data_IF_518819603789
#
_entry.id   IF_518819603789
#
_cell.length_a   1.000
_cell.length_b   1.000
_cell.length_c   1.000
_cell.angle_alpha   90.00
_cell.angle_beta   90.00
_cell.angle_gamma   90.00
#
_symmetry.space_group_name_H-M   'P 1'
#
loop_
_entity.id
_entity.type
_entity.pdbx_description
1 polymer ?
#
# COMPACT_ATOMS: atom_id res chain seq x y z
N UNK A 1 51.52 62.07 -16.15
CA UNK A 1 51.00 62.27 -14.81
C UNK A 1 50.24 60.97 -14.17
N UNK A 2 51.37 60.92 -12.89
CA UNK A 2 51.30 61.54 -11.58
C UNK A 2 49.83 61.05 -10.98
N UNK A 3 49.42 59.73 -10.26
CA UNK A 3 50.37 59.66 -8.87
C UNK A 3 49.27 58.89 -7.80
N UNK A 4 50.01 57.78 -7.33
CA UNK A 4 49.36 57.39 -5.84
C UNK A 4 47.93 56.93 -5.17
N UNK A 5 47.85 55.61 -4.81
CA UNK A 5 48.16 55.00 -3.60
C UNK A 5 46.64 54.85 -3.04
N UNK A 6 46.36 53.60 -2.66
CA UNK A 6 46.17 52.51 -1.54
C UNK A 6 45.76 52.67 -0.56
N UNK A 7 45.16 51.75 0.06
CA UNK A 7 44.63 51.21 1.55
C UNK A 7 42.62 50.69 1.49
N UNK A 8 42.31 49.77 2.21
CA UNK A 8 42.74 48.99 2.79
C UNK A 8 41.51 48.04 3.35
N UNK A 9 41.74 46.42 3.37
CA UNK A 9 40.99 45.57 4.37
C UNK A 9 39.41 45.63 4.22
N UNK A 10 39.44 44.20 4.82
CA UNK A 10 38.12 43.65 5.84
C UNK A 10 37.33 42.79 4.62
N UNK A 11 37.96 41.19 4.86
CA UNK A 11 36.89 40.34 5.45
C UNK A 11 35.89 39.88 5.61
N UNK A 12 35.02 38.91 5.15
CA UNK A 12 34.05 38.10 5.03
C UNK A 12 33.41 36.49 3.75
N UNK A 13 34.64 35.67 4.02
CA UNK A 13 33.74 34.45 5.35
C UNK A 13 31.92 34.22 4.68
N UNK A 14 32.17 32.88 3.80
CA UNK A 14 31.01 31.76 3.63
C UNK A 14 30.26 32.56 2.43
N UNK A 15 29.74 31.99 1.27
CA UNK A 15 28.91 30.29 2.00
C UNK A 15 28.48 29.86 0.48
N UNK A 16 28.38 28.66 0.24
CA UNK A 16 27.43 27.92 -0.44
C UNK A 16 27.86 27.30 -1.66
N UNK A 17 27.43 26.53 -2.10
CA UNK A 17 26.05 25.87 -3.11
C UNK A 17 27.24 25.32 -4.45
N UNK A 18 27.72 24.15 -4.55
CA UNK A 18 26.57 23.21 -5.91
C UNK A 18 27.36 23.67 -6.52
N UNK A 19 27.82 22.48 -7.20
CA UNK A 19 26.89 21.62 -8.73
C UNK A 19 27.16 20.53 -8.51
N UNK A 20 26.19 19.41 -8.73
CA UNK A 20 26.18 18.09 -9.37
C UNK A 20 25.91 17.87 -10.90
N UNK A 21 26.51 17.64 -11.56
CA UNK A 21 25.99 16.69 -12.41
C UNK A 21 26.64 15.49 -12.59
N UNK A 22 25.33 14.35 -12.50
CA UNK A 22 26.07 12.79 -12.69
C UNK A 22 25.01 12.50 -13.73
N UNK A 23 26.07 11.99 -15.05
CA UNK A 23 25.77 11.11 -15.99
C UNK A 23 26.19 9.95 -16.58
N UNK A 24 25.70 8.90 -16.73
CA UNK A 24 25.94 7.49 -17.05
C UNK A 24 27.11 7.36 -18.19
N UNK A 25 27.80 6.73 -18.69
CA UNK A 25 28.03 5.42 -18.93
C UNK A 25 29.19 5.07 -18.82
N UNK A 26 28.97 3.71 -18.22
CA UNK A 26 29.74 2.28 -18.04
C UNK A 26 30.23 1.49 -19.40
N UNK A 27 31.07 1.85 -19.86
CA UNK A 27 31.29 1.10 -21.08
C UNK A 27 32.25 0.42 -20.56
N UNK A 28 32.23 -0.91 -19.63
CA UNK A 28 33.20 -1.73 -19.63
C UNK A 28 33.80 -2.15 -20.86
N UNK A 29 35.20 -1.32 -21.26
CA UNK A 29 36.09 -2.34 -22.68
C UNK A 29 36.49 -3.57 -21.75
N UNK A 30 35.95 -4.54 -23.14
CA UNK A 30 36.11 -6.00 -22.78
C UNK A 30 37.72 -6.00 -23.39
N UNK A 31 38.50 -5.93 -22.41
CA UNK A 31 39.85 -6.35 -22.91
C UNK A 31 40.21 -7.56 -23.32
N UNK A 32 40.27 -7.81 -23.56
CA UNK A 32 40.84 -9.34 -23.63
C UNK A 32 42.45 -8.77 -24.58
N UNK A 33 43.21 -9.49 -23.50
CA UNK A 33 44.76 -9.17 -23.41
C UNK A 33 45.45 -10.52 -23.55
N UNK A 34 45.18 -11.54 -24.45
CA UNK A 34 46.22 -12.38 -25.12
C UNK A 34 47.65 -11.29 -25.80
N UNK A 35 48.71 -11.11 -24.57
CA UNK A 35 49.43 -10.10 -25.43
C UNK A 35 50.77 -11.11 -24.71
N UNK A 36 51.34 -11.56 -26.00
CA UNK A 36 52.77 -12.23 -26.08
C UNK A 36 53.72 -11.28 -25.23
N UNK A 37 55.06 -12.07 -24.87
CA UNK A 37 55.93 -11.87 -23.89
C UNK A 37 56.32 -10.16 -24.10
N UNK A 38 56.13 -9.69 -23.99
CA UNK A 38 56.68 -8.25 -24.19
C UNK A 38 58.14 -7.81 -23.10
N UNK A 39 59.00 -7.62 -23.02
CA UNK A 39 59.89 -7.87 -22.07
C UNK A 39 60.33 -6.45 -21.60
N UNK A 40 60.08 -6.39 -20.18
CA UNK A 40 59.67 -5.82 -19.48
C UNK A 40 61.42 -5.45 -19.06
N UNK A 41 61.82 -4.02 -19.19
CA UNK A 41 63.32 -3.20 -18.62
C UNK A 41 63.28 -3.26 -16.97
N UNK A 42 64.50 -3.97 -17.00
CA UNK A 42 65.19 -4.24 -15.77
C UNK A 42 65.85 -2.47 -15.45
N UNK A 43 64.97 -2.14 -14.54
CA UNK A 43 65.55 -0.80 -13.76
C UNK A 43 65.79 -1.58 -11.95
N UNK A 44 66.30 -1.71 -11.47
CA UNK A 44 67.29 -1.99 -10.38
C UNK A 44 66.95 -0.85 -9.26
N UNK A 45 66.15 -0.61 -8.70
CA UNK A 45 65.43 0.66 -7.41
C UNK A 45 65.92 -0.05 -6.20
N UNK A 46 67.41 0.22 -5.60
CA UNK A 46 67.07 0.27 -3.57
C UNK A 46 65.71 0.78 -2.69
N UNK A 47 64.96 0.25 -2.77
CA UNK A 47 63.79 1.01 -2.25
C UNK A 47 64.22 -0.26 -0.93
N UNK A 48 63.58 0.84 0.32
CA UNK A 48 64.01 0.21 1.77
C UNK A 48 62.79 -1.24 2.01
N UNK A 49 63.07 -2.31 2.16
CA UNK A 49 62.86 -3.58 2.88
C UNK A 49 61.35 -2.71 3.29
N UNK A 50 60.41 -3.21 2.95
CA UNK A 50 58.62 -3.05 3.54
C UNK A 50 57.62 -4.42 3.53
N UNK A 51 58.53 -4.88 5.07
CA UNK A 51 57.45 -5.56 5.52
C UNK A 51 56.13 -6.01 5.52
N UNK A 52 55.38 -6.38 4.71
CA UNK A 52 53.74 -6.30 4.97
C UNK A 52 53.37 -7.79 5.28
N UNK A 53 52.40 -7.29 6.16
CA UNK A 53 52.24 -9.16 6.84
C UNK A 53 50.40 -8.50 6.98
N UNK A 54 49.77 -9.68 7.22
CA UNK A 54 48.18 -9.41 8.04
C UNK A 54 48.73 -10.05 9.86
N UNK A 55 47.96 -8.98 10.57
CA UNK A 55 47.48 -9.22 12.07
C UNK A 55 46.45 -9.79 12.17
N UNK A 56 46.48 -10.78 13.37
CA UNK A 56 45.36 -10.73 13.60
C UNK A 56 45.02 -9.93 15.06
N UNK A 57 43.50 -9.66 14.97
CA UNK A 57 43.82 -8.46 16.20
C UNK A 57 41.75 -9.03 16.35
N UNK A 58 41.56 -9.29 17.89
CA UNK A 58 40.55 -9.78 18.26
C UNK A 58 39.94 -8.23 18.40
N UNK A 59 38.31 -7.93 18.07
CA UNK A 59 37.55 -6.42 17.65
C UNK A 59 36.50 -7.55 18.59
N UNK A 60 35.90 -6.48 19.27
CA UNK A 60 34.62 -6.49 19.81
C UNK A 60 33.52 -5.96 18.59
N UNK A 61 32.76 -7.10 18.21
CA UNK A 61 31.50 -6.44 17.38
C UNK A 61 30.59 -6.63 18.20
N UNK A 62 29.85 -5.72 18.53
CA UNK A 62 28.60 -5.98 18.85
C UNK A 62 27.55 -6.62 17.63
N UNK A 63 27.10 -7.79 18.52
CA UNK A 63 25.90 -8.66 17.92
C UNK A 63 24.69 -8.28 18.70
N UNK A 64 23.61 -7.48 17.44
CA UNK A 64 21.87 -7.28 17.70
C UNK A 64 21.55 -8.42 17.52
N UNK A 65 20.51 -8.51 18.83
CA UNK A 65 19.82 -9.15 18.62
C UNK A 65 18.56 -9.07 18.83
N UNK A 66 18.03 -9.07 17.39
CA UNK A 66 16.37 -8.83 17.05
C UNK A 66 15.45 -9.96 17.79
N UNK A 67 15.24 -9.56 18.77
CA UNK A 67 13.63 -10.58 19.25
C UNK A 67 12.21 -10.06 19.15
N UNK A 68 12.00 -11.01 17.51
CA UNK A 68 9.91 -10.90 17.40
C UNK A 68 9.44 -11.30 18.48
N UNK A 69 8.33 -11.01 18.73
CA UNK A 69 7.53 -11.55 19.80
C UNK A 69 6.28 -11.46 18.70
N UNK A 70 5.64 -12.68 18.72
CA UNK A 70 4.33 -12.90 18.53
C UNK A 70 3.46 -13.03 19.32
N UNK A 71 2.42 -11.92 19.32
CA UNK A 71 1.31 -12.18 19.78
C UNK A 71 -0.15 -11.80 19.19
N UNK A 72 -0.71 -12.99 20.18
CA UNK A 72 -2.04 -13.01 19.30
C UNK A 72 -3.24 -12.17 20.02
N UNK A 73 -3.36 -11.46 19.13
CA UNK A 73 -4.46 -10.19 18.95
C UNK A 73 -5.58 -10.90 18.64
N UNK A 74 -6.52 -10.78 19.23
CA UNK A 74 -7.91 -11.53 19.26
C UNK A 74 -8.82 -10.31 17.78
N UNK A 75 -8.58 -10.70 16.82
CA UNK A 75 -9.41 -9.93 15.57
C UNK A 75 -10.49 -10.62 15.51
N UNK A 76 -11.85 -9.66 15.60
CA UNK A 76 -12.83 -10.10 15.16
C UNK A 76 -13.00 -10.76 13.02
N UNK A 77 -13.33 -12.19 13.40
CA UNK A 77 -13.56 -12.72 12.29
C UNK A 77 -15.07 -12.85 11.89
N UNK A 78 -15.51 -13.24 10.80
CA UNK A 78 -16.77 -13.51 10.56
C UNK A 78 -16.75 -14.80 9.72
N UNK A 79 -17.26 -15.77 10.09
CA UNK A 79 -17.08 -16.85 9.49
C UNK A 79 -18.70 -17.50 8.71
N UNK A 80 -18.71 -17.53 7.50
CA UNK A 80 -19.85 -17.92 6.87
C UNK A 80 -19.73 -19.41 6.09
N UNK A 81 -20.51 -20.13 6.82
CA UNK A 81 -21.02 -21.64 5.99
C UNK A 81 -22.36 -21.61 5.50
N UNK A 82 -22.12 -22.30 4.33
CA UNK A 82 -23.81 -22.15 3.31
C UNK A 82 -24.29 -23.47 3.09
N UNK A 83 -25.91 -23.40 3.56
CA UNK A 83 -26.62 -24.65 4.22
C UNK A 83 -26.76 -25.76 2.85
N UNK A 84 -26.44 -25.33 1.93
CA UNK A 84 -26.37 -26.40 0.59
C UNK A 84 -24.81 -26.58 0.50
N UNK A 85 -24.09 -26.69 1.19
CA UNK A 85 -23.04 -27.59 1.00
C UNK A 85 -22.47 -28.72 1.51
N UNK A 86 -23.94 -29.75 1.53
CA UNK A 86 -24.32 -30.82 1.60
C UNK A 86 -23.81 -31.87 0.41
N UNK A 87 -23.22 -31.47 -0.63
CA UNK A 87 -22.56 -32.39 -1.84
C UNK A 87 -21.13 -32.35 -1.20
N UNK A 88 -20.58 -33.66 0.05
CA UNK A 88 -19.89 -34.13 0.34
C UNK A 88 -18.53 -33.73 -0.40
N UNK A 89 -18.58 -33.86 -1.63
CA UNK A 89 -17.23 -33.23 -2.48
C UNK A 89 -16.65 -32.09 -2.93
N UNK A 90 -16.94 -31.32 -2.52
CA UNK A 90 -16.75 -29.72 -2.37
C UNK A 90 -16.85 -29.07 -0.98
N UNK A 91 -15.59 -29.52 0.17
CA UNK A 91 -14.86 -28.30 0.68
C UNK A 91 -14.29 -27.47 -0.14
N UNK A 92 -15.35 -26.31 -0.80
CA UNK A 92 -15.46 -24.74 -0.95
C UNK A 92 -14.03 -24.13 0.08
N UNK A 93 -12.54 -24.33 -0.40
CA UNK A 93 -11.79 -23.64 0.67
C UNK A 93 -12.32 -22.27 0.69
N UNK A 94 -12.71 -21.77 1.98
CA UNK A 94 -12.68 -20.71 2.42
C UNK A 94 -11.74 -19.69 2.64
N UNK A 95 -11.98 -18.53 1.89
CA UNK A 95 -10.70 -17.65 1.73
C UNK A 95 -11.43 -16.41 2.55
N UNK A 96 -10.05 -15.78 3.43
CA UNK A 96 -10.12 -14.16 4.02
C UNK A 96 -11.01 -13.62 2.54
N UNK A 97 -11.59 -13.03 2.46
CA UNK A 97 -11.51 -11.54 1.78
C UNK A 97 -12.51 -10.71 2.77
N UNK A 98 -12.09 -9.30 2.37
CA UNK A 98 -12.31 -7.92 2.52
C UNK A 98 -13.40 -7.11 1.11
N UNK A 99 -14.57 -7.11 2.06
CA UNK A 99 -15.83 -6.70 1.07
C UNK A 99 -15.45 -5.20 1.56
N UNK A 100 -15.55 -4.17 0.34
CA UNK A 100 -15.40 -2.88 0.24
C UNK A 100 -16.76 -2.09 -0.27
N UNK A 101 -17.16 -1.55 0.41
CA UNK A 101 -17.99 -0.38 -0.41
C UNK A 101 -18.07 1.15 -0.40
N UNK A 102 -18.48 1.94 -1.54
CA UNK A 102 -17.56 3.23 -1.37
C UNK A 102 -18.77 4.11 -2.32
N UNK A 103 -18.86 5.49 -1.88
CA UNK A 103 -19.83 6.57 -2.68
C UNK A 103 -19.03 7.36 -2.47
N UNK A 104 -18.98 8.60 -3.71
CA UNK A 104 -18.87 9.88 -3.62
C UNK A 104 -20.02 10.83 -3.95
N UNK A 105 -20.10 11.21 -2.67
CA UNK A 105 -20.90 12.31 -2.42
C UNK A 105 -20.83 14.03 -2.62
N UNK A 106 -21.89 14.62 -2.77
CA UNK A 106 -21.45 16.34 -2.96
C UNK A 106 -22.27 17.10 -1.88
N UNK A 107 -22.72 18.34 -1.80
CA UNK A 107 -23.35 19.09 -1.07
C UNK A 107 -22.69 19.13 0.23
N UNK A 108 -23.35 17.76 0.69
CA UNK A 108 -23.63 17.80 2.90
C UNK A 108 -22.52 16.16 2.68
N UNK A 109 -21.89 16.05 3.76
CA UNK A 109 -20.93 14.62 4.53
C UNK A 109 -22.19 13.79 4.45
N UNK A 110 -21.84 12.38 3.77
CA UNK A 110 -22.76 11.22 4.19
C UNK A 110 -21.57 10.33 5.19
N UNK A 111 -22.60 9.39 6.14
CA UNK A 111 -22.28 8.53 6.76
C UNK A 111 -22.73 7.06 5.67
N UNK A 112 -21.56 6.44 5.59
CA UNK A 112 -21.91 4.53 4.49
C UNK A 112 -21.17 3.63 5.26
N UNK A 113 -22.32 2.98 5.92
CA UNK A 113 -22.01 2.14 6.82
C UNK A 113 -22.41 0.99 6.50
N UNK A 114 -22.05 -0.70 6.84
CA UNK A 114 -22.28 -1.92 5.96
C UNK A 114 -23.31 -1.95 7.22
N UNK A 115 -24.29 -2.38 7.11
CA UNK A 115 -25.72 -2.69 8.01
C UNK A 115 -25.57 -4.05 8.34
N UNK A 116 -25.85 -5.13 7.02
CA UNK A 116 -26.52 -6.17 7.05
C UNK A 116 -25.95 -6.84 5.60
N UNK A 117 -25.33 -8.39 5.99
CA UNK A 117 -24.63 -9.23 4.45
C UNK A 117 -25.54 -10.67 4.78
N UNK A 118 -26.42 -10.95 3.66
CA UNK A 118 -27.31 -11.88 3.55
C UNK A 118 -26.06 -13.32 2.45
N UNK A 119 -26.62 -14.15 2.88
CA UNK A 119 -26.48 -15.38 1.96
C UNK A 119 -27.26 -16.12 1.39
N UNK A 120 -27.55 -16.32 0.23
CA UNK A 120 -28.51 -16.92 -0.70
C UNK A 120 -28.36 -17.54 -1.86
N UNK A 121 -28.26 -19.05 -1.86
CA UNK A 121 -27.45 -19.71 -2.77
C UNK A 121 -26.16 -19.20 -2.63
N UNK A 122 -25.59 -19.10 -4.07
CA UNK A 122 -24.05 -19.12 -4.45
C UNK A 122 -23.84 -17.03 -4.43
N UNK A 123 -24.57 -16.29 -3.45
CA UNK A 123 -24.65 -15.00 -3.79
C UNK A 123 -24.79 -14.50 -2.14
N UNK A 124 -23.92 -13.45 -2.25
CA UNK A 124 -23.51 -12.71 -0.93
C UNK A 124 -24.74 -11.23 -1.03
N UNK A 125 -25.41 -10.62 -0.43
CA UNK A 125 -25.77 -9.47 -0.72
C UNK A 125 -25.47 -8.46 0.84
N UNK A 126 -24.98 -7.52 0.17
CA UNK A 126 -24.24 -6.71 1.09
C UNK A 126 -24.70 -5.24 1.21
N UNK A 127 -25.35 -5.17 1.97
CA UNK A 127 -26.36 -4.27 2.46
C UNK A 127 -25.97 -3.11 3.38
N UNK A 128 -25.57 -1.73 2.92
CA UNK A 128 -25.20 -0.44 3.25
C UNK A 128 -26.17 0.68 3.57
N UNK A 129 -26.20 1.15 4.43
CA UNK A 129 -26.61 2.30 4.50
C UNK A 129 -26.33 3.68 4.29
N UNK A 130 -26.55 4.90 3.17
CA UNK A 130 -25.36 5.52 3.34
C UNK A 130 -26.92 7.18 3.32
N UNK A 131 -25.92 7.86 4.36
CA UNK A 131 -27.20 8.92 5.41
C UNK A 131 -26.49 9.77 5.43
N UNK A 132 -26.56 11.38 5.36
CA UNK A 132 -26.99 12.48 5.46
C UNK A 132 -26.79 12.57 6.57
N UNK A 133 -25.79 13.82 6.39
CA UNK A 133 -25.12 14.62 7.77
C UNK A 133 -25.69 16.04 7.57
N UNK A 134 -25.53 16.70 8.65
CA UNK A 134 -25.56 17.78 9.04
C UNK A 134 -24.49 19.04 8.76
N UNK A 135 -23.68 17.76 8.24
CA UNK A 135 -22.34 18.82 7.67
C UNK A 135 -22.28 18.96 6.16
N UNK A 136 -21.94 20.66 5.42
CA UNK A 136 -21.79 21.41 4.31
C UNK A 136 -20.49 20.53 4.55
N UNK A 137 -20.59 19.95 2.82
CA UNK A 137 -19.25 20.28 1.60
C UNK A 137 -18.97 21.07 0.86
N UNK A 138 -20.14 21.89 0.96
CA UNK A 138 -19.99 23.01 -0.16
C UNK A 138 -19.93 22.64 -1.09
N UNK A 139 -18.66 23.13 -2.45
CA UNK A 139 -18.78 22.61 -3.60
C UNK A 139 -17.67 21.38 -4.09
N UNK A 140 -17.29 20.98 -2.92
CA UNK A 140 -15.96 19.60 -2.41
C UNK A 140 -17.15 18.42 -2.68
N UNK A 141 -16.25 17.64 -3.04
CA UNK A 141 -16.80 16.11 -2.90
C UNK A 141 -15.54 15.37 -2.31
N UNK A 142 -16.69 14.42 -1.49
CA UNK A 142 -16.33 13.71 -0.64
C UNK A 142 -16.37 12.02 -0.91
N UNK A 143 -15.25 11.31 -1.06
CA UNK A 143 -15.59 9.48 -0.87
C UNK A 143 -15.67 8.77 0.28
N UNK A 144 -16.79 8.37 0.76
CA UNK A 144 -17.23 7.43 1.83
C UNK A 144 -16.94 6.23 1.47
N UNK A 145 -16.39 5.68 2.48
CA UNK A 145 -16.48 4.03 2.74
C UNK A 145 -16.34 3.09 3.74
N UNK A 146 -16.86 1.95 3.43
CA UNK A 146 -16.64 1.14 4.69
C UNK A 146 -16.65 -0.29 4.27
N UNK A 147 -15.73 -1.38 4.94
CA UNK A 147 -15.19 -2.41 4.51
C UNK A 147 -15.54 -3.77 6.13
N UNK A 148 -15.67 -4.51 5.34
CA UNK A 148 -15.83 -5.94 6.60
C UNK A 148 -15.20 -6.96 5.47
N UNK A 149 -14.51 -7.36 6.67
CA UNK A 149 -13.40 -9.02 6.16
C UNK A 149 -14.37 -10.08 7.01
N UNK A 150 -14.66 -11.10 5.62
CA UNK A 150 -15.43 -12.31 6.15
C UNK A 150 -14.42 -13.48 5.41
N UNK A 151 -14.72 -14.75 6.29
CA UNK A 151 -13.86 -15.82 5.53
C UNK A 151 -15.14 -16.63 5.10
N UNK A 152 -14.87 -16.85 3.72
CA UNK A 152 -16.15 -17.60 3.26
C UNK A 152 -15.74 -18.06 2.02
N UNK A 153 -17.05 -18.74 1.49
CA UNK A 153 -15.73 -19.86 -0.07
C UNK A 153 -16.13 -18.26 -1.10
N UNK A 154 -16.14 -18.94 -2.50
CA UNK A 154 -15.70 -18.21 -3.44
C UNK A 154 -17.24 -17.58 -4.15
N UNK A 155 -18.08 -16.74 -3.61
CA UNK A 155 -19.62 -16.01 -3.67
C UNK A 155 -19.38 -15.02 -4.65
N UNK A 156 -20.59 -14.42 -5.39
CA UNK A 156 -21.19 -13.48 -5.80
C UNK A 156 -21.45 -12.45 -5.49
N UNK A 157 -20.41 -11.17 -5.23
CA UNK A 157 -21.16 -10.37 -4.50
C UNK A 157 -21.87 -9.79 -5.00
N UNK A 158 -22.95 -9.11 -4.63
CA UNK A 158 -23.75 -8.03 -5.10
C UNK A 158 -24.08 -6.69 -3.82
N UNK A 159 -24.38 -5.55 -4.39
CA UNK A 159 -24.31 -4.62 -3.35
C UNK A 159 -25.41 -3.83 -3.55
N UNK A 160 -26.11 -3.70 -2.44
CA UNK A 160 -27.16 -3.03 -2.24
C UNK A 160 -27.03 -1.49 -1.24
N UNK A 161 -27.26 -0.46 -1.71
CA UNK A 161 -26.95 0.93 -0.63
C UNK A 161 -28.47 1.61 -0.51
N UNK A 162 -28.85 1.25 0.81
CA UNK A 162 -30.52 1.95 0.83
C UNK A 162 -29.60 3.67 1.29
N UNK A 163 -30.66 4.58 0.53
CA UNK A 163 -30.11 5.95 0.85
C UNK A 163 -30.83 6.48 -1.12
N UNK A 164 -30.57 7.23 -1.48
CA UNK A 164 -30.39 8.30 -2.19
C UNK A 164 -29.53 8.27 -3.25
N UNK A 165 -29.64 7.92 -4.26
CA UNK A 165 -28.59 7.65 -5.14
C UNK A 165 -27.85 9.06 -5.44
N UNK A 166 -26.53 9.43 -5.26
CA UNK A 166 -26.30 10.82 -4.99
C UNK A 166 -25.77 11.20 -6.94
N UNK A 167 -25.93 12.40 -6.69
CA UNK A 167 -25.73 13.07 -8.36
C UNK A 167 -24.53 12.80 -9.07
N UNK A 168 -24.09 12.37 -10.15
CA UNK A 168 -22.98 12.00 -11.27
C UNK A 168 -22.22 11.22 -10.82
N UNK A 169 -22.78 9.99 -9.75
CA UNK A 169 -22.40 8.57 -9.18
C UNK A 169 -22.06 7.98 -11.16
N UNK A 170 -20.37 7.47 -10.97
CA UNK A 170 -20.21 6.77 -12.04
C UNK A 170 -19.68 5.56 -12.02
N UNK A 171 -20.35 5.19 -10.63
CA UNK A 171 -20.01 3.79 -10.26
C UNK A 171 -21.58 3.00 -10.26
N UNK A 172 -21.74 2.12 -11.36
CA UNK A 172 -22.67 1.30 -11.86
C UNK A 172 -22.54 -0.13 -11.14
N UNK A 173 -21.74 -0.56 -10.16
CA UNK A 173 -21.38 -1.56 -9.62
C UNK A 173 -22.34 -1.86 -8.27
N UNK A 174 -23.02 -0.65 -8.06
CA UNK A 174 -23.76 -0.34 -6.69
C UNK A 174 -25.74 -0.20 -7.05
N UNK A 175 -26.12 -1.49 -6.78
CA UNK A 175 -27.99 -0.78 -6.78
C UNK A 175 -28.30 -0.10 -5.56
N UNK A 176 -28.93 1.50 -5.67
CA UNK A 176 -29.49 2.02 -4.86
C UNK A 176 -31.18 1.49 -4.81
N UNK A 177 -31.75 1.64 -3.32
CA UNK A 177 -32.72 1.26 -3.27
C UNK A 177 -33.22 2.20 -2.09
N UNK A 178 -34.42 2.74 -1.94
CA UNK A 178 -35.06 3.63 -1.73
C UNK A 178 -35.47 3.42 0.37
N UNK A 179 -35.44 1.46 0.26
CA UNK A 179 -35.70 1.45 1.61
C UNK A 179 -35.17 -0.41 1.71
N UNK A 180 -35.18 -0.57 3.52
CA UNK A 180 -35.05 -2.02 3.53
C UNK A 180 -35.44 -3.21 2.60
N UNK A 181 -37.24 -2.70 3.27
CA UNK A 181 -38.35 -3.16 3.06
C UNK A 181 -38.48 -3.65 1.62
N UNK A 182 -38.39 -2.47 0.02
CA UNK A 182 -38.01 -2.28 -1.12
C UNK A 182 -36.97 -3.52 -1.39
N UNK A 183 -35.80 -3.60 -0.64
CA UNK A 183 -34.98 -4.78 -0.72
C UNK A 183 -35.21 -6.47 -0.38
N UNK A 184 -35.96 -6.31 0.55
CA UNK A 184 -36.83 -7.71 0.96
C UNK A 184 -37.25 -8.29 0.28
N UNK A 185 -38.28 -6.86 -0.36
CA UNK A 185 -39.71 -7.38 -1.68
C UNK A 185 -39.20 -7.69 -2.92
N UNK A 186 -37.48 -7.35 -3.42
CA UNK A 186 -37.30 -7.32 -4.70
C UNK A 186 -36.29 -8.81 -4.23
N UNK A 187 -35.86 -9.17 -2.75
CA UNK A 187 -34.75 -10.48 -2.85
C UNK A 187 -35.56 -11.49 -2.82
N UNK A 188 -36.98 -11.79 -1.94
CA UNK A 188 -37.92 -12.68 -1.47
C UNK A 188 -37.12 -13.28 -0.22
N UNK A 189 -38.13 -14.41 0.19
CA UNK A 189 -37.53 -15.34 1.23
C UNK A 189 -36.42 -16.08 1.27
N UNK A 190 -35.96 -16.67 2.30
CA UNK A 190 -34.51 -17.81 1.89
C UNK A 190 -33.51 -17.30 1.70
N UNK A 191 -33.16 -16.32 2.77
CA UNK A 191 -31.97 -15.70 2.26
C UNK A 191 -31.61 -15.60 4.14
N UNK A 192 -30.18 -16.13 4.15
CA UNK A 192 -29.81 -16.15 5.82
C UNK A 192 -28.67 -15.13 6.19
N UNK A 193 -29.33 -14.15 7.26
CA UNK A 193 -28.41 -13.42 7.83
C UNK A 193 -26.93 -13.54 8.45
N UNK A 194 -25.71 -13.56 8.07
CA UNK A 194 -24.71 -13.95 8.04
C UNK A 194 -23.83 -12.57 9.17
N UNK A 195 -24.71 -11.67 8.49
CA UNK A 195 -23.88 -10.05 9.12
C UNK A 195 -24.44 -9.30 9.56
N UNK A 196 -24.95 -8.23 10.78
CA UNK A 196 -25.64 -7.81 11.19
C UNK A 196 -25.04 -6.57 11.79
N UNK A 197 -25.09 -5.24 12.12
CA UNK A 197 -24.67 -4.17 13.01
C UNK A 197 -25.58 -3.27 13.49
#
# INVERSE_FOLDING_TARGET
MIKKIMYVLAIGTLVMSCNIDQKKDMEMPEVDVDMEEGQLPTFDVDWADVNVGTTTKMVEVPKVVVVMEEEEVEVPYIDVDMPNDDDDDMDMEKVERTIAVEAEVSDVEHDLEIKEIWAKGNNLYVISTLEATDTSIDDKKMRVSDQVTLNAPDLNVKHYIIGERPDRVFNTRYTYVASMDDLKVKLGDGYTSVYSR
#
